data_IF_333447166120
#
_entry.id   IF_333447166120
#
_cell.length_a   1.000
_cell.length_b   1.000
_cell.length_c   1.000
_cell.angle_alpha   90.00
_cell.angle_beta   90.00
_cell.angle_gamma   90.00
#
_symmetry.space_group_name_H-M   'P 1'
#
loop_
_entity.id
_entity.type
_entity.pdbx_description
1 polymer ?
#
# COMPACT_ATOMS: atom_id res chain seq x y z
N UNK A 1 -0.34 13.81 9.02
CA UNK A 1 -0.13 15.12 8.96
C UNK A 1 1.31 15.60 8.76
N UNK A 2 1.86 14.49 9.01
CA UNK A 2 3.35 14.92 8.42
C UNK A 2 3.26 15.00 6.75
N UNK A 3 2.83 13.75 6.37
CA UNK A 3 2.80 13.57 4.84
C UNK A 3 2.57 14.94 4.08
N UNK A 4 1.80 16.13 4.55
CA UNK A 4 0.99 17.22 4.04
C UNK A 4 2.21 18.21 3.90
N UNK A 5 3.08 18.38 5.05
CA UNK A 5 4.35 18.67 5.21
C UNK A 5 4.85 18.56 4.24
N UNK A 6 5.34 17.09 4.24
CA UNK A 6 6.22 16.61 3.18
C UNK A 6 5.92 16.89 1.63
N UNK A 7 4.22 16.75 1.20
CA UNK A 7 3.73 16.78 -0.34
C UNK A 7 4.46 18.41 -0.40
N UNK A 8 4.10 19.51 0.47
CA UNK A 8 4.51 20.79 0.18
C UNK A 8 5.89 21.10 -0.59
N UNK A 9 6.87 20.20 0.54
CA UNK A 9 8.11 20.74 -0.27
C UNK A 9 8.56 20.13 -1.50
N UNK A 10 7.94 19.03 -1.66
CA UNK A 10 8.43 18.21 -3.03
C UNK A 10 7.54 18.40 -3.72
N UNK A 11 6.38 19.26 -3.89
CA UNK A 11 5.62 19.88 -4.73
C UNK A 11 6.06 20.24 -6.03
N UNK A 12 7.01 21.70 -6.22
CA UNK A 12 7.64 21.63 -7.65
C UNK A 12 7.76 20.49 -8.09
N UNK A 13 8.73 19.33 -7.53
CA UNK A 13 9.09 17.93 -8.08
C UNK A 13 8.08 17.50 -8.35
N UNK A 14 6.82 16.86 -8.06
CA UNK A 14 5.94 16.40 -7.58
C UNK A 14 4.49 15.97 -8.52
N UNK A 15 4.21 17.36 -8.52
CA UNK A 15 2.96 17.76 -8.64
C UNK A 15 3.03 19.32 -9.84
N UNK A 16 4.13 19.51 -9.85
CA UNK A 16 3.97 20.98 -10.55
C UNK A 16 4.76 20.11 -12.34
N UNK A 17 5.52 19.42 -11.87
CA UNK A 17 6.40 18.68 -13.46
C UNK A 17 5.19 17.69 -14.08
N UNK A 18 5.28 18.41 -15.53
CA UNK A 18 4.65 17.60 -16.73
C UNK A 18 4.91 15.76 -16.95
N UNK A 19 5.75 15.23 -16.31
CA UNK A 19 5.98 14.27 -16.29
C UNK A 19 5.48 13.06 -15.21
N UNK A 20 4.96 14.17 -14.52
CA UNK A 20 4.03 13.41 -13.22
C UNK A 20 2.84 13.35 -12.67
N UNK A 21 1.87 12.43 -13.72
CA UNK A 21 0.60 12.10 -14.23
C UNK A 21 -0.74 11.53 -12.91
N UNK A 22 0.18 11.04 -12.51
CA UNK A 22 -0.69 10.54 -10.95
C UNK A 22 -2.00 9.38 -11.45
N UNK A 23 -1.80 8.29 -11.65
CA UNK A 23 -2.86 7.18 -11.88
C UNK A 23 -4.46 7.48 -11.79
N UNK A 24 -4.31 7.49 -10.61
CA UNK A 24 -5.55 7.71 -9.71
C UNK A 24 -6.15 8.85 -9.68
N UNK A 25 -5.23 9.92 -10.00
CA UNK A 25 -6.03 11.34 -10.33
C UNK A 25 -6.93 11.55 -11.25
N UNK A 26 -6.69 11.38 -13.07
CA UNK A 26 -6.77 10.90 -13.86
C UNK A 26 -8.36 10.14 -13.60
N UNK A 27 -8.65 9.15 -12.89
CA UNK A 27 -10.05 8.62 -12.12
C UNK A 27 -11.45 9.35 -12.10
N UNK A 28 -10.66 10.24 -10.82
CA UNK A 28 -11.04 11.18 -10.27
C UNK A 28 -11.79 12.79 -11.29
N UNK A 29 -10.44 13.05 -11.84
CA UNK A 29 -10.57 14.40 -13.05
C UNK A 29 -11.90 13.86 -14.27
N UNK A 30 -11.87 12.50 -14.42
CA UNK A 30 -12.94 12.03 -15.19
C UNK A 30 -14.51 11.90 -14.40
N UNK A 31 -14.64 12.15 -13.39
CA UNK A 31 -15.60 12.23 -12.48
C UNK A 31 -16.08 13.58 -12.33
N UNK A 32 -15.08 14.67 -12.26
CA UNK A 32 -15.74 15.49 -12.49
C UNK A 32 -15.75 16.45 -13.30
N UNK A 33 -15.22 16.06 -14.44
CA UNK A 33 -16.02 16.26 -15.76
C UNK A 33 -16.89 15.54 -16.33
N UNK A 34 -17.53 14.42 -15.93
CA UNK A 34 -18.78 13.77 -15.88
C UNK A 34 -19.67 14.50 -15.41
N UNK A 35 -19.08 15.58 -14.28
CA UNK A 35 -20.31 16.20 -13.62
C UNK A 35 -20.26 17.91 -13.93
N UNK A 36 -19.57 18.32 -14.25
CA UNK A 36 -19.07 20.11 -14.65
C UNK A 36 -19.82 19.63 -16.00
N UNK A 37 -19.09 18.99 -17.20
CA UNK A 37 -18.91 19.51 -18.87
C UNK A 37 -20.32 19.05 -19.18
N UNK A 38 -21.03 20.24 -19.68
CA UNK A 38 -22.21 20.29 -20.81
C UNK A 38 -22.22 19.49 -21.89
N UNK A 39 -22.79 18.55 -21.74
CA UNK A 39 -22.58 17.18 -23.03
C UNK A 39 -23.48 17.32 -23.93
N UNK A 40 -23.39 17.79 -25.99
CA UNK A 40 -24.39 17.39 -26.02
C UNK A 40 -25.20 16.12 -26.40
N UNK A 41 -26.15 15.63 -26.06
CA UNK A 41 -26.41 14.73 -26.43
C UNK A 41 -25.68 13.87 -28.16
N UNK A 42 -25.35 13.14 -28.48
CA UNK A 42 -24.79 12.14 -29.59
C UNK A 42 -26.19 11.67 -30.07
N UNK A 43 -26.93 11.56 -30.97
CA UNK A 43 -28.08 10.87 -31.42
C UNK A 43 -27.51 9.21 -31.51
N UNK A 44 -28.28 8.54 -30.34
CA UNK A 44 -28.37 6.83 -30.42
C UNK A 44 -27.09 6.74 -29.33
N UNK A 45 -26.56 7.57 -28.50
CA UNK A 45 -25.46 7.32 -27.39
C UNK A 45 -26.04 7.81 -26.29
N UNK A 46 -25.53 7.32 -25.34
CA UNK A 46 -25.71 7.56 -23.91
C UNK A 46 -25.05 8.98 -23.30
N UNK A 47 -25.28 9.70 -22.61
CA UNK A 47 -24.47 10.80 -21.85
C UNK A 47 -23.52 10.21 -20.97
N UNK A 48 -21.97 10.76 -20.92
CA UNK A 48 -21.39 10.86 -20.05
C UNK A 48 -21.98 10.49 -18.50
N UNK A 49 -22.73 11.65 -18.02
CA UNK A 49 -23.68 11.84 -16.57
C UNK A 49 -24.67 10.46 -16.58
N UNK A 50 -25.37 9.94 -18.07
CA UNK A 50 -26.17 9.03 -17.38
C UNK A 50 -25.76 7.90 -17.47
N UNK A 51 -24.37 7.28 -18.26
CA UNK A 51 -23.93 6.66 -17.98
C UNK A 51 -23.36 6.11 -16.25
N UNK A 52 -22.73 7.05 -16.24
CA UNK A 52 -22.28 7.33 -14.34
C UNK A 52 -22.91 7.18 -13.51
N UNK A 53 -24.72 7.49 -13.82
CA UNK A 53 -25.93 7.56 -12.65
C UNK A 53 -26.47 5.93 -12.84
N UNK A 54 -26.66 5.41 -14.39
CA UNK A 54 -26.72 3.85 -14.54
C UNK A 54 -25.28 3.05 -13.91
N UNK A 55 -24.12 3.02 -13.75
CA UNK A 55 -22.89 2.62 -13.04
C UNK A 55 -23.23 2.81 -11.75
N UNK A 56 -23.47 3.59 -11.08
CA UNK A 56 -23.66 4.36 -9.23
C UNK A 56 -24.86 3.37 -9.36
N UNK A 57 -26.19 3.90 -9.64
CA UNK A 57 -26.73 2.69 -9.32
C UNK A 57 -27.48 1.32 -9.19
N UNK A 58 -26.07 0.39 -10.41
CA UNK A 58 -25.84 -0.95 -10.77
C UNK A 58 -24.76 -1.15 -9.61
N UNK A 59 -24.04 -0.71 -9.38
CA UNK A 59 -23.45 -1.13 -8.64
C UNK A 59 -23.74 -0.99 -7.09
N UNK A 60 -24.50 0.15 -6.93
CA UNK A 60 -24.96 0.44 -5.36
C UNK A 60 -26.02 -0.96 -4.90
N UNK A 61 -26.58 -1.36 -6.55
CA UNK A 61 -27.39 -2.11 -5.93
C UNK A 61 -26.84 -3.77 -5.80
N UNK A 62 -25.39 -4.04 -6.60
CA UNK A 62 -24.92 -5.15 -7.10
C UNK A 62 -24.23 -5.23 -5.53
N UNK A 63 -23.23 -3.96 -4.81
CA UNK A 63 -22.72 -4.62 -3.40
C UNK A 63 -23.81 -4.63 -2.13
N UNK A 64 -24.85 -4.92 -2.25
CA UNK A 64 -25.63 -5.24 -1.24
C UNK A 64 -25.59 -6.87 -1.52
N UNK A 65 -25.69 -7.55 -2.44
CA UNK A 65 -25.33 -9.02 -2.59
C UNK A 65 -24.13 -9.35 -1.98
N UNK A 66 -22.92 -9.65 -2.29
CA UNK A 66 -21.88 -9.48 -1.48
C UNK A 66 -21.52 -9.26 -0.24
N UNK A 67 -22.13 -8.31 -0.05
CA UNK A 67 -22.12 -7.65 1.45
C UNK A 67 -23.00 -7.80 2.34
N UNK A 68 -24.15 -7.84 2.08
CA UNK A 68 -25.00 -8.54 2.76
C UNK A 68 -26.34 -9.70 2.75
N UNK A 69 -26.59 -10.02 1.61
CA UNK A 69 -27.40 -11.25 1.37
C UNK A 69 -26.36 -12.46 1.32
N UNK A 70 -25.28 -12.60 0.58
CA UNK A 70 -24.12 -13.93 0.39
C UNK A 70 -22.61 -13.29 0.12
N UNK A 71 -22.61 -13.31 1.28
CA UNK A 71 -20.71 -13.07 2.16
C UNK A 71 -20.02 -13.89 0.81
N UNK A 72 -20.36 -14.85 0.85
CA UNK A 72 -19.34 -16.12 0.04
C UNK A 72 -19.55 -15.70 -1.16
N UNK A 73 -20.00 -14.74 -1.65
CA UNK A 73 -19.17 -14.19 -2.83
C UNK A 73 -18.47 -13.35 -3.30
N UNK A 74 -18.10 -13.01 -1.88
CA UNK A 74 -16.65 -12.33 -1.92
C UNK A 74 -15.47 -13.41 -1.47
N UNK A 75 -15.46 -13.92 -1.52
CA UNK A 75 -14.43 -15.13 -1.76
C UNK A 75 -15.46 -16.74 -2.02
N UNK A 76 -15.29 -17.30 -3.31
CA UNK A 76 -15.77 -18.29 -3.52
C UNK A 76 -14.49 -19.32 -4.27
N UNK A 77 -13.63 -19.90 -3.36
CA UNK A 77 -12.56 -20.76 -3.17
C UNK A 77 -12.88 -22.23 -3.76
N UNK A 78 -12.60 -22.81 -5.00
CA UNK A 78 -13.21 -23.89 -5.99
C UNK A 78 -12.52 -24.61 -5.22
N UNK A 79 -10.96 -24.97 -4.58
CA UNK A 79 -10.53 -26.15 -4.00
C UNK A 79 -11.14 -26.09 -2.51
N UNK A 80 -11.45 -25.27 -1.65
CA UNK A 80 -12.18 -25.37 -0.25
C UNK A 80 -13.34 -26.33 -0.72
N UNK A 81 -14.20 -25.78 -1.72
CA UNK A 81 -15.41 -26.53 -2.37
C UNK A 81 -15.12 -28.08 -2.13
N UNK A 82 -14.19 -28.46 -3.15
CA UNK A 82 -13.92 -29.91 -3.39
C UNK A 82 -13.66 -30.56 -2.12
N UNK A 83 -12.55 -30.22 -1.96
CA UNK A 83 -11.75 -30.85 -0.51
C UNK A 83 -12.07 -30.22 0.90
N UNK A 84 -13.42 -30.64 1.18
CA UNK A 84 -13.51 -29.99 2.16
C UNK A 84 -13.00 -30.48 3.84
N UNK A 85 -12.95 -31.63 3.76
CA UNK A 85 -11.96 -32.44 5.26
C UNK A 85 -10.81 -31.98 5.05
N UNK A 86 -9.65 -31.86 4.47
CA UNK A 86 -8.25 -31.61 4.26
C UNK A 86 -7.81 -29.94 4.77
N UNK A 87 -7.05 -30.26 5.91
CA UNK A 87 -6.79 -28.83 6.27
C UNK A 87 -5.19 -27.99 5.18
N UNK A 88 -4.79 -29.27 4.44
CA UNK A 88 -3.61 -28.60 3.57
C UNK A 88 -4.85 -28.00 2.31
N UNK A 89 -5.80 -28.36 1.73
CA UNK A 89 -6.59 -28.16 0.66
C UNK A 89 -7.18 -26.89 0.96
N UNK A 90 -7.27 -26.30 2.29
CA UNK A 90 -7.49 -25.64 2.61
C UNK A 90 -6.68 -24.34 2.70
N UNK A 91 -5.48 -24.59 3.38
CA UNK A 91 -4.45 -23.53 2.78
C UNK A 91 -4.08 -22.86 2.24
N UNK A 92 -3.91 -24.07 1.11
CA UNK A 92 -3.64 -23.77 -0.40
C UNK A 92 -4.56 -22.93 -0.89
N UNK A 93 -5.63 -23.34 -0.84
CA UNK A 93 -6.91 -23.17 -1.51
C UNK A 93 -8.08 -22.13 -1.46
N UNK A 94 -7.80 -21.60 0.30
CA UNK A 94 -8.47 -20.72 0.55
C UNK A 94 -8.42 -19.09 0.45
N UNK A 95 -9.26 -18.30 -0.59
CA UNK A 95 -8.85 -16.86 -0.94
C UNK A 95 -8.45 -16.42 0.72
N UNK A 96 -9.18 -16.12 2.05
CA UNK A 96 -9.27 -15.47 3.28
C UNK A 96 -7.81 -16.03 4.11
N UNK A 97 -8.13 -17.08 4.17
CA UNK A 97 -7.17 -17.99 5.21
C UNK A 97 -5.93 -19.03 4.85
N UNK A 98 -5.72 -18.62 3.12
CA UNK A 98 -4.74 -19.16 2.95
C UNK A 98 -4.00 -18.56 1.35
N UNK A 99 -3.55 -19.49 0.46
CA UNK A 99 -2.75 -18.78 -0.84
C UNK A 99 -3.48 -18.32 -1.83
N UNK A 100 -5.08 -18.94 -1.75
CA UNK A 100 -5.91 -18.28 -2.72
C UNK A 100 -5.95 -18.89 -3.95
N UNK A 101 -5.57 -20.17 -4.26
CA UNK A 101 -5.18 -21.05 -5.21
C UNK A 101 -6.28 -21.11 -6.00
N UNK A 102 -6.86 -20.78 -7.29
CA UNK A 102 -8.29 -21.03 -7.27
C UNK A 102 -9.43 -20.34 -6.86
N UNK A 103 -9.42 -19.33 -6.03
CA UNK A 103 -10.12 -18.37 -5.35
C UNK A 103 -10.74 -17.28 -6.41
N UNK A 104 -11.86 -17.11 -6.14
CA UNK A 104 -12.29 -16.01 -7.36
C UNK A 104 -13.26 -15.68 -6.11
N UNK A 105 -13.43 -13.81 -6.46
CA UNK A 105 -14.33 -12.96 -6.03
C UNK A 105 -15.50 -12.62 -6.70
N UNK A 106 -16.19 -12.47 -6.14
CA UNK A 106 -17.32 -11.59 -7.12
C UNK A 106 -17.73 -9.72 -6.70
N UNK A 107 -16.82 -10.04 -5.72
CA UNK A 107 -16.92 -8.57 -5.01
C UNK A 107 -15.53 -7.79 -5.71
N UNK A 108 -16.19 -6.49 -5.98
CA UNK A 108 -15.03 -5.50 -6.81
C UNK A 108 -14.41 -4.94 -5.65
N UNK A 109 -14.56 -5.07 -4.52
CA UNK A 109 -14.21 -4.38 -3.11
C UNK A 109 -12.81 -5.10 -2.75
N UNK A 110 -13.16 -6.73 -3.11
CA UNK A 110 -12.48 -7.38 -2.44
C UNK A 110 -10.95 -7.31 -3.68
N UNK A 111 -11.89 -7.38 -4.50
CA UNK A 111 -10.70 -7.93 -6.08
C UNK A 111 -9.81 -6.33 -6.23
N UNK A 112 -10.24 -4.71 -5.78
CA UNK A 112 -9.48 -3.96 -5.56
C UNK A 112 -8.55 -3.61 -4.03
N UNK A 113 -9.26 -4.40 -3.30
CA UNK A 113 -8.05 -4.09 -2.22
C UNK A 113 -7.25 -5.19 -1.96
N UNK A 114 -7.40 -6.15 -3.03
CA UNK A 114 -6.26 -7.58 -2.63
C UNK A 114 -5.26 -7.05 -3.59
N UNK A 115 -5.24 -6.29 -4.89
CA UNK A 115 -4.62 -5.69 -5.68
C UNK A 115 -3.80 -4.52 -6.08
N UNK A 116 -3.43 -3.86 -3.99
CA UNK A 116 -3.06 -3.25 -3.79
C UNK A 116 -4.00 -1.86 -4.25
N UNK A 117 -5.23 -1.60 -4.84
CA UNK A 117 -6.37 -0.51 -4.96
C UNK A 117 -6.87 -0.53 -5.97
N UNK A 118 -7.34 0.21 -7.00
CA UNK A 118 -7.46 -0.22 -8.42
C UNK A 118 -7.17 -1.18 -9.07
N UNK A 119 -7.37 -1.53 -9.85
CA UNK A 119 -6.22 -1.83 -11.18
C UNK A 119 -6.81 -1.47 -12.32
N UNK A 120 -8.27 -0.67 -12.19
CA UNK A 120 -8.11 0.19 -13.62
C UNK A 120 -7.64 0.99 -13.80
N UNK A 121 -6.99 1.64 -13.11
CA UNK A 121 -6.02 2.91 -12.46
C UNK A 121 -4.93 3.18 -12.95
N UNK A 122 -4.42 1.64 -12.88
CA UNK A 122 -3.06 1.33 -12.73
C UNK A 122 -2.59 0.59 -14.08
N UNK A 123 -0.95 1.24 -14.99
CA UNK A 123 -1.05 0.72 -16.03
C UNK A 123 -0.79 -0.90 -15.91
N UNK A 124 -1.22 -1.18 -16.77
CA UNK A 124 -1.03 -2.33 -16.93
C UNK A 124 0.19 -3.37 -17.08
N UNK A 125 1.63 -2.49 -17.54
CA UNK A 125 2.71 -3.12 -17.42
C UNK A 125 3.12 -3.37 -15.66
N UNK A 126 2.65 -1.97 -15.36
CA UNK A 126 2.75 -2.42 -13.69
C UNK A 126 2.05 -3.62 -13.02
N UNK A 127 0.55 -3.94 -13.42
CA UNK A 127 0.30 -4.93 -13.05
C UNK A 127 0.45 -6.31 -13.23
N UNK A 128 1.10 -6.29 -14.35
CA UNK A 128 1.92 -7.61 -15.07
C UNK A 128 2.96 -7.63 -14.39
N UNK A 129 3.65 -6.96 -13.35
CA UNK A 129 4.80 -7.05 -13.11
C UNK A 129 4.44 -7.52 -11.69
N UNK A 130 3.71 -7.22 -10.69
CA UNK A 130 3.36 -7.37 -9.78
C UNK A 130 2.68 -8.79 -9.34
N UNK A 131 1.99 -9.14 -10.56
CA UNK A 131 1.24 -10.75 -11.06
C UNK A 131 2.55 -11.71 -10.89
N UNK A 132 3.66 -11.15 -11.55
CA UNK A 132 4.47 -12.10 -11.69
C UNK A 132 5.36 -12.16 -10.38
N UNK A 133 5.75 -11.24 -10.14
CA UNK A 133 6.28 -11.29 -8.19
C UNK A 133 5.65 -11.93 -7.30
N UNK A 134 4.00 -11.93 -7.22
CA UNK A 134 3.15 -12.60 -6.98
C UNK A 134 3.28 -13.85 -6.96
N UNK A 135 3.26 -14.77 -8.18
CA UNK A 135 3.33 -15.66 -8.77
C UNK A 135 4.60 -16.18 -8.13
N UNK A 136 5.60 -15.72 -8.43
CA UNK A 136 7.02 -16.36 -7.77
C UNK A 136 6.90 -16.25 -6.08
N UNK A 137 6.52 -15.40 -5.27
CA UNK A 137 6.76 -15.67 -3.89
C UNK A 137 5.71 -16.43 -2.77
N UNK A 138 4.43 -16.37 -4.03
CA UNK A 138 3.18 -16.85 -3.15
C UNK A 138 3.21 -18.28 -3.84
N UNK A 139 3.60 -18.84 -4.92
CA UNK A 139 3.25 -20.01 -5.24
C UNK A 139 4.66 -20.53 -6.37
N UNK A 140 5.97 -19.95 -5.60
CA UNK A 140 7.30 -20.99 -5.67
C UNK A 140 8.11 -20.77 -4.56
N UNK A 141 8.24 -19.63 -4.15
CA UNK A 141 8.81 -19.47 -2.75
C UNK A 141 8.80 -20.58 -1.72
N UNK A 142 7.01 -19.78 -1.47
CA UNK A 142 6.55 -20.12 -0.19
C UNK A 142 6.48 -21.53 0.14
N UNK A 143 5.97 -22.51 -1.43
CA UNK A 143 6.00 -24.15 -0.78
C UNK A 143 7.14 -24.68 -1.04
N UNK A 144 8.21 -24.39 -2.05
CA UNK A 144 9.88 -24.36 -1.55
C UNK A 144 10.19 -24.69 0.11
N UNK A 145 10.04 -22.98 0.29
CA UNK A 145 10.72 -22.90 2.16
C UNK A 145 9.63 -23.54 2.79
N UNK A 146 8.81 -24.09 2.62
CA UNK A 146 7.92 -24.34 3.82
C UNK A 146 8.15 -25.98 3.70
N UNK A 147 8.43 -26.51 2.05
CA UNK A 147 8.67 -28.16 2.06
C UNK A 147 10.37 -27.92 2.79
N UNK A 148 10.89 -27.65 2.53
CA UNK A 148 12.54 -27.82 3.02
C UNK A 148 12.66 -27.18 4.43
N UNK A 149 11.08 -27.16 5.01
CA UNK A 149 11.13 -26.64 6.85
C UNK A 149 12.05 -25.55 7.17
N UNK A 150 12.44 -24.36 6.39
CA UNK A 150 13.35 -23.42 6.94
C UNK A 150 12.95 -22.90 8.10
N UNK A 151 13.40 -22.63 9.16
CA UNK A 151 12.89 -22.31 10.09
C UNK A 151 12.14 -23.14 11.09
N UNK A 152 12.13 -24.22 11.09
CA UNK A 152 10.91 -24.97 11.96
C UNK A 152 9.41 -24.58 11.04
N UNK A 153 9.13 -24.39 9.32
CA UNK A 153 7.94 -23.74 9.45
C UNK A 153 7.14 -24.91 9.06
N UNK A 154 7.59 -26.27 9.68
CA UNK A 154 6.34 -27.77 9.59
C UNK A 154 5.49 -27.42 10.72
N UNK A 155 5.68 -26.99 11.81
CA UNK A 155 5.06 -26.80 13.06
C UNK A 155 3.72 -25.78 13.31
N UNK A 156 3.89 -25.14 12.08
CA UNK A 156 2.63 -24.33 12.31
C UNK A 156 2.34 -23.97 10.67
N UNK A 157 1.01 -23.51 10.34
CA UNK A 157 0.40 -23.58 9.13
C UNK A 157 1.10 -22.24 8.08
N UNK A 158 1.05 -22.54 6.18
CA UNK A 158 1.87 -22.30 5.44
C UNK A 158 1.51 -20.44 5.77
N UNK A 159 0.45 -20.23 5.78
CA UNK A 159 -0.55 -18.91 6.12
C UNK A 159 -0.99 -18.37 6.88
N UNK A 160 -0.29 -17.99 7.69
CA UNK A 160 -1.53 -17.02 9.21
C UNK A 160 -0.54 -15.57 9.47
N UNK A 161 -1.13 -14.99 9.89
CA UNK A 161 -0.79 -13.14 10.59
C UNK A 161 -0.34 -13.63 12.12
N UNK A 162 -0.75 -14.98 12.76
CA UNK A 162 -0.33 -15.36 14.31
C UNK A 162 0.99 -15.20 14.41
N UNK A 163 1.22 -15.09 15.21
CA UNK A 163 2.77 -15.26 16.36
C UNK A 163 2.78 -16.95 17.30
N UNK A 164 3.74 -17.80 16.54
CA UNK A 164 4.18 -18.82 17.56
C UNK A 164 5.32 -18.87 18.34
N UNK A 165 5.00 -20.25 19.06
CA UNK A 165 6.62 -20.57 19.53
C UNK A 165 6.84 -21.55 19.44
N UNK A 166 8.27 -22.07 19.77
CA UNK A 166 8.86 -23.06 19.24
C UNK A 166 7.64 -24.40 18.96
N UNK A 167 6.88 -24.36 19.72
CA UNK A 167 6.19 -26.00 19.48
C UNK A 167 4.95 -25.93 18.84
N UNK A 168 4.60 -24.52 18.22
CA UNK A 168 3.61 -24.20 17.75
C UNK A 168 2.41 -23.43 18.12
N UNK A 169 2.34 -23.34 19.10
CA UNK A 169 1.11 -22.78 20.05
C UNK A 169 1.29 -21.25 19.83
N UNK A 170 0.15 -20.76 19.91
CA UNK A 170 0.11 -19.01 20.21
C UNK A 170 0.92 -18.58 21.37
N UNK A 171 1.94 -17.59 20.44
CA UNK A 171 2.54 -16.77 21.58
C UNK A 171 2.22 -16.22 22.48
N UNK A 172 2.54 -16.41 23.97
CA UNK A 172 2.38 -16.25 25.36
C UNK A 172 2.90 -14.76 25.26
N UNK A 173 2.17 -13.34 24.82
CA UNK A 173 3.05 -12.46 24.92
C UNK A 173 3.64 -11.64 26.58
N UNK A 174 1.94 -12.08 27.40
CA UNK A 174 2.29 -11.61 28.93
C UNK A 174 3.85 -12.40 29.56
N UNK A 175 4.54 -13.08 29.14
CA UNK A 175 5.64 -13.50 29.48
C UNK A 175 6.61 -12.79 29.10
N UNK A 176 6.81 -12.10 28.23
CA UNK A 176 7.66 -11.49 27.41
C UNK A 176 7.57 -10.18 27.55
N UNK A 177 6.70 -9.54 27.76
CA UNK A 177 6.13 -8.14 28.03
C UNK A 177 5.33 -7.66 29.48
N UNK A 178 5.90 -6.90 30.21
CA UNK A 178 5.80 -6.80 31.87
C UNK A 178 5.57 -5.36 31.61
N UNK A 179 4.32 -4.97 31.89
CA UNK A 179 4.30 -3.45 32.02
C UNK A 179 4.41 -2.54 30.72
N UNK A 180 3.75 -3.28 29.39
CA UNK A 180 5.06 -2.73 27.94
C UNK A 180 5.93 -2.86 28.31
N UNK A 181 6.90 -3.42 29.06
CA UNK A 181 8.47 -3.19 29.07
C UNK A 181 9.19 -4.65 28.31
N UNK A 182 9.94 -4.81 27.28
CA UNK A 182 10.26 -6.20 26.88
C UNK A 182 11.54 -6.44 28.18
N UNK A 183 10.89 -7.64 28.43
CA UNK A 183 11.50 -8.62 29.65
C UNK A 183 12.48 -9.87 28.66
N UNK A 184 13.79 -9.45 29.31
CA UNK A 184 14.97 -10.27 28.26
C UNK A 184 14.93 -11.84 28.91
N UNK A 185 14.88 -11.66 30.35
CA UNK A 185 14.93 -13.02 30.65
C UNK A 185 13.86 -13.86 30.83
N UNK A 186 12.49 -13.10 30.75
CA UNK A 186 11.43 -13.69 29.94
C UNK A 186 11.39 -14.14 28.87
N UNK A 187 11.88 -13.58 27.85
CA UNK A 187 11.92 -13.90 26.12
C UNK A 187 12.90 -15.26 25.93
N UNK A 188 14.29 -15.11 26.74
CA UNK A 188 15.66 -15.95 26.47
C UNK A 188 14.67 -17.33 27.71
N UNK A 189 14.09 -17.06 28.29
CA UNK A 189 13.37 -18.80 29.05
C UNK A 189 12.45 -19.48 28.22
N UNK A 190 11.68 -18.39 27.85
CA UNK A 190 10.48 -18.88 27.15
C UNK A 190 10.61 -19.69 25.35
N UNK A 191 10.37 -18.61 24.52
CA UNK A 191 11.03 -19.24 23.43
C UNK A 191 11.11 -18.19 22.09
N UNK A 192 11.96 -18.50 20.79
CA UNK A 192 12.28 -17.58 19.89
C UNK A 192 10.54 -17.21 19.48
N UNK A 193 10.39 -15.76 19.03
CA UNK A 193 9.48 -15.66 18.37
C UNK A 193 9.73 -16.62 16.99
N UNK A 194 8.42 -17.08 16.86
CA UNK A 194 8.41 -17.69 15.08
C UNK A 194 7.06 -17.45 14.26
N UNK A 195 7.00 -17.02 13.15
CA UNK A 195 6.45 -16.32 11.81
C UNK A 195 6.17 -17.43 11.18
N UNK A 196 4.58 -17.56 10.26
CA UNK A 196 4.83 -18.45 9.41
C UNK A 196 5.43 -18.25 8.28
N UNK A 197 5.57 -19.14 7.20
CA UNK A 197 6.33 -19.16 6.28
C UNK A 197 6.24 -17.83 5.49
N UNK A 198 4.85 -17.61 5.05
CA UNK A 198 3.88 -16.72 4.09
C UNK A 198 4.59 -15.88 4.67
N UNK A 199 4.24 -15.25 6.13
CA UNK A 199 4.66 -13.91 6.44
C UNK A 199 5.44 -13.57 6.60
N UNK A 200 6.88 -14.57 7.12
CA UNK A 200 8.01 -13.95 7.21
C UNK A 200 8.84 -13.62 5.54
N UNK A 201 8.20 -14.38 4.69
CA UNK A 201 9.01 -14.12 3.10
C UNK A 201 8.20 -12.74 2.86
N UNK A 202 6.95 -12.55 3.31
CA UNK A 202 6.29 -10.81 2.59
C UNK A 202 7.32 -10.28 3.55
N UNK A 203 7.59 -10.06 5.09
CA UNK A 203 8.23 -8.91 5.83
C UNK A 203 9.59 -9.31 4.87
N UNK A 204 10.44 -10.28 4.53
CA UNK A 204 12.03 -10.41 4.06
C UNK A 204 11.45 -9.56 2.54
N UNK A 205 11.00 -9.49 1.77
CA UNK A 205 10.01 -9.05 0.36
C UNK A 205 9.80 -7.34 0.72
N UNK A 206 9.37 -7.05 1.79
CA UNK A 206 8.85 -5.77 2.32
C UNK A 206 10.28 -4.73 2.34
N UNK A 207 11.31 -5.55 2.86
CA UNK A 207 12.53 -5.08 3.06
C UNK A 207 13.61 -5.02 2.26
N UNK A 208 13.03 -5.53 1.19
CA UNK A 208 14.04 -6.20 0.08
C UNK A 208 13.52 -5.14 -0.69
N UNK A 209 12.26 -4.68 -1.06
CA UNK A 209 11.73 -4.00 -1.64
C UNK A 209 11.73 -2.35 -1.68
N UNK A 210 11.92 -1.95 -0.25
CA UNK A 210 12.86 -0.92 0.13
C UNK A 210 14.04 -0.57 -0.47
N UNK A 211 14.55 -1.04 -0.43
CA UNK A 211 15.97 -1.24 -1.18
C UNK A 211 16.28 -1.50 -2.38
N UNK A 212 15.47 -2.34 -3.23
CA UNK A 212 14.78 -1.90 -4.31
C UNK A 212 14.53 -1.09 -4.77
N UNK A 213 14.20 -0.23 -4.74
CA UNK A 213 13.06 0.88 -4.86
C UNK A 213 14.08 1.92 -4.85
N UNK A 214 15.17 2.34 -3.50
CA UNK A 214 16.15 3.46 -3.50
C UNK A 214 16.93 3.06 -4.85
N UNK A 215 17.21 1.52 -5.33
CA UNK A 215 18.48 1.01 -6.54
C UNK A 215 17.94 1.38 -7.58
N UNK A 216 16.72 1.09 -7.82
CA UNK A 216 16.09 0.86 -9.57
C UNK A 216 15.66 2.94 -9.34
N UNK A 217 15.48 3.40 -8.36
CA UNK A 217 15.04 5.49 -8.78
C UNK A 217 16.69 5.34 -8.82
N UNK A 218 17.50 5.06 -8.19
CA UNK A 218 18.72 5.61 -8.51
C UNK A 218 19.75 5.50 -9.68
N UNK A 219 20.03 4.26 -10.32
CA UNK A 219 20.04 3.96 -11.25
C UNK A 219 19.33 4.39 -12.80
N UNK A 220 17.69 3.96 -12.86
CA UNK A 220 17.27 4.09 -14.03
C UNK A 220 16.80 5.72 -14.44
N UNK A 221 16.32 6.31 -12.67
CA UNK A 221 15.55 7.52 -12.94
C UNK A 221 16.37 8.58 -12.35
N UNK A 222 17.32 8.37 -11.45
CA UNK A 222 18.52 9.15 -11.62
C UNK A 222 18.86 10.27 -12.03
N UNK A 223 19.48 10.10 -13.35
CA UNK A 223 20.01 11.41 -13.97
C UNK A 223 18.66 11.89 -14.69
N UNK A 224 17.39 11.43 -14.67
CA UNK A 224 16.11 11.94 -15.45
C UNK A 224 15.81 13.21 -14.11
N UNK A 225 15.85 12.44 -12.94
CA UNK A 225 15.26 13.30 -11.76
C UNK A 225 16.44 14.73 -11.45
N UNK A 226 17.76 14.05 -11.81
CA UNK A 226 18.30 15.41 -11.23
C UNK A 226 18.38 16.31 -12.51
N UNK A 227 18.51 15.82 -13.51
CA UNK A 227 17.92 17.72 -14.81
C UNK A 227 16.35 17.70 -14.07
N UNK A 228 15.43 17.24 -13.87
CA UNK A 228 14.36 17.50 -13.83
C UNK A 228 14.10 18.54 -12.41
N UNK A 229 14.46 18.25 -11.19
CA UNK A 229 15.02 18.73 -10.31
C UNK A 229 15.59 20.44 -10.56
N UNK A 230 16.52 20.25 -11.02
CA UNK A 230 17.06 21.43 -11.70
C UNK A 230 16.41 22.35 -12.29
N UNK A 231 15.78 21.62 -13.39
CA UNK A 231 14.87 22.29 -14.57
C UNK A 231 13.78 22.97 -13.60
N UNK A 232 12.85 21.75 -12.54
CA UNK A 232 11.56 22.35 -11.61
C UNK A 232 12.69 23.67 -11.05
N UNK A 233 13.57 23.65 -10.51
CA UNK A 233 14.50 24.87 -9.17
C UNK A 233 14.24 26.00 -10.42
N UNK A 234 14.23 25.74 -12.14
CA UNK A 234 14.74 27.29 -13.00
C UNK A 234 13.65 27.45 -13.70
N UNK A 235 12.01 26.64 -13.20
CA UNK A 235 10.90 26.87 -14.10
C UNK A 235 10.79 26.64 -15.17
N UNK A 236 11.91 25.57 -15.65
CA UNK A 236 11.85 25.11 -17.39
C UNK A 236 11.00 24.06 -16.83
N UNK A 237 9.49 24.02 -18.30
CA UNK A 237 9.27 22.75 -18.36
C UNK A 237 7.82 22.35 -16.77
N UNK A 238 6.99 23.86 -16.86
CA UNK A 238 6.18 24.07 -15.69
C UNK A 238 4.57 23.06 -16.91
N UNK A 239 4.07 22.15 -16.17
CA UNK A 239 2.68 21.27 -17.37
C UNK A 239 1.95 22.21 -17.58
N UNK A 240 0.88 22.28 -18.64
CA UNK A 240 -0.27 23.13 -18.72
C UNK A 240 -1.15 23.38 -17.78
N UNK A 241 -1.58 22.35 -17.10
CA UNK A 241 -2.19 22.72 -16.41
C UNK A 241 -1.95 23.77 -14.79
N UNK A 242 -0.54 23.19 -14.77
CA UNK A 242 0.00 24.14 -13.48
C UNK A 242 0.02 25.24 -13.99
N UNK A 243 0.74 25.96 -15.26
CA UNK A 243 0.72 27.40 -15.86
C UNK A 243 -0.64 27.89 -16.01
N UNK A 244 -2.10 26.93 -16.68
CA UNK A 244 -3.12 27.52 -15.85
C UNK A 244 -3.83 27.96 -14.12
N UNK A 245 -3.25 27.09 -13.74
CA UNK A 245 -3.77 27.39 -11.94
C UNK A 245 -2.91 28.29 -11.83
N UNK A 246 -1.74 28.18 -12.18
CA UNK A 246 -0.54 29.73 -11.61
C UNK A 246 -1.32 31.35 -12.48
N UNK A 247 -1.71 30.88 -13.03
CA UNK A 247 -2.87 32.32 -13.99
C UNK A 247 -3.47 32.31 -13.44
N UNK A 248 -4.60 31.57 -12.89
CA UNK A 248 -5.95 31.79 -12.35
C UNK A 248 -6.32 31.77 -10.26
N UNK A 249 -4.79 31.19 -9.58
CA UNK A 249 -5.23 31.10 -8.68
C UNK A 249 -3.90 31.10 -7.60
N UNK A 250 -3.83 31.98 -6.62
CA UNK A 250 -2.75 32.10 -6.16
C UNK A 250 -2.08 31.04 -5.31
N UNK A 251 -0.85 31.28 -5.47
CA UNK A 251 -0.24 29.82 -4.84
C UNK A 251 0.17 30.09 -3.07
N UNK A 252 -0.47 28.13 -2.74
CA UNK A 252 -0.28 28.34 -1.25
C UNK A 252 1.35 28.43 -1.11
N UNK A 253 1.50 29.76 -0.05
CA UNK A 253 3.05 30.16 0.24
C UNK A 253 4.08 28.57 0.90
N UNK A 254 5.05 28.51 0.49
CA UNK A 254 5.96 26.76 1.55
C UNK A 254 5.83 27.14 2.98
N UNK A 255 5.56 28.42 3.78
CA UNK A 255 5.99 28.06 4.74
C UNK A 255 4.78 28.10 5.35
N UNK A 256 3.73 28.08 5.30
CA UNK A 256 2.73 27.06 5.58
C UNK A 256 2.79 25.48 5.86
N UNK A 257 3.77 24.78 4.78
CA UNK A 257 4.04 23.41 4.94
C UNK A 257 5.22 23.50 5.83
N UNK A 258 5.80 24.20 6.35
CA UNK A 258 7.07 24.22 7.20
C UNK A 258 6.39 24.15 8.12
N UNK A 259 5.53 25.30 8.82
CA UNK A 259 5.09 25.69 10.12
C UNK A 259 4.25 23.95 10.42
N UNK A 260 3.39 24.27 9.24
CA UNK A 260 2.81 22.11 9.80
C UNK A 260 3.99 21.24 9.98
N UNK A 261 4.65 21.07 9.29
CA UNK A 261 6.00 20.49 9.60
C UNK A 261 6.21 20.09 10.91
N UNK A 262 6.82 21.68 11.17
CA UNK A 262 7.69 21.94 12.41
C UNK A 262 6.53 21.32 13.69
N UNK A 263 5.15 21.75 13.17
CA UNK A 263 4.60 21.91 14.53
C UNK A 263 4.22 20.16 14.91
N UNK A 264 4.21 19.49 13.55
CA UNK A 264 3.56 18.21 13.58
C UNK A 264 4.87 16.79 14.53
N UNK A 265 5.98 17.73 13.69
CA UNK A 265 7.32 17.15 14.46
C UNK A 265 7.50 17.45 15.78
N UNK A 266 6.75 18.72 16.27
CA UNK A 266 6.64 18.67 18.03
C UNK A 266 5.79 17.94 18.94
N UNK A 267 4.66 18.14 18.30
CA UNK A 267 4.04 17.44 18.48
C UNK A 267 3.96 15.91 18.99
N UNK A 268 5.18 15.49 17.89
CA UNK A 268 5.55 13.96 17.80
C UNK A 268 6.33 13.35 18.87
N UNK A 269 7.44 14.30 19.14
CA UNK A 269 8.41 14.31 20.31
C UNK A 269 7.72 14.61 21.78
N UNK A 270 6.45 15.41 21.75
CA UNK A 270 6.07 15.49 22.79
C UNK A 270 5.33 14.49 23.34
N UNK A 271 4.44 13.83 22.05
CA UNK A 271 3.51 12.29 21.94
C UNK A 271 4.33 11.32 23.00
N UNK A 272 6.09 11.42 22.22
CA UNK A 272 6.51 10.06 22.60
C UNK A 272 7.25 10.51 23.90
N UNK A 273 7.71 11.46 24.36
CA UNK A 273 8.28 11.85 25.90
C UNK A 273 7.74 12.03 26.85
N UNK A 274 6.75 12.83 26.42
CA UNK A 274 5.46 13.63 27.34
C UNK A 274 4.55 12.37 28.58
N UNK A 275 4.35 11.39 27.40
CA UNK A 275 3.13 10.00 28.31
C UNK A 275 3.99 9.65 29.20
N UNK A 276 4.83 9.73 29.77
CA UNK A 276 5.59 8.98 30.96
C UNK A 276 6.96 7.85 30.17
N UNK A 277 6.70 8.01 28.84
CA UNK A 277 7.67 7.17 28.22
C UNK A 277 7.02 5.62 27.72
N UNK A 278 5.88 5.74 27.41
CA UNK A 278 4.74 4.33 27.25
C UNK A 278 5.41 4.11 25.71
N UNK A 279 5.61 4.36 25.04
CA UNK A 279 5.99 4.89 23.68
C UNK A 279 7.67 3.96 23.58
N UNK A 280 8.26 4.15 24.47
CA UNK A 280 9.68 3.71 24.33
C UNK A 280 10.56 4.47 23.77
N UNK A 281 10.22 5.36 22.35
CA UNK A 281 10.85 5.55 21.35
C UNK A 281 11.38 7.06 22.09
N UNK A 282 12.83 7.29 21.84
CA UNK A 282 13.51 8.29 22.40
C UNK A 282 13.34 9.49 21.22
N UNK A 283 12.62 10.82 22.04
CA UNK A 283 13.20 12.02 21.24
C UNK A 283 13.84 12.12 19.87
N UNK A 284 15.37 11.36 19.60
CA UNK A 284 15.89 11.32 18.71
C UNK A 284 15.57 10.10 17.38
N UNK A 285 15.02 9.33 17.74
CA UNK A 285 14.14 8.23 17.18
C UNK A 285 13.18 9.04 16.13
N UNK A 286 12.34 9.69 16.54
CA UNK A 286 11.45 10.29 16.14
C UNK A 286 11.98 11.17 14.67
N UNK A 287 13.12 12.15 15.13
CA UNK A 287 13.77 12.77 14.22
C UNK A 287 14.39 11.47 12.81
N UNK A 288 14.85 10.80 13.41
CA UNK A 288 15.56 9.48 12.51
C UNK A 288 14.72 8.94 11.73
N UNK A 289 13.10 9.07 12.00
CA UNK A 289 12.30 7.90 11.06
C UNK A 289 11.68 9.36 10.27
N UNK A 290 11.78 10.60 10.55
CA UNK A 290 11.64 11.71 9.98
C UNK A 290 12.32 11.65 8.65
N UNK A 291 13.97 11.85 9.08
CA UNK A 291 14.63 11.66 8.00
C UNK A 291 14.43 10.64 6.98
N UNK A 292 14.51 9.27 7.83
CA UNK A 292 14.33 8.65 7.07
C UNK A 292 12.56 8.51 5.83
N UNK A 293 12.42 8.82 6.28
CA UNK A 293 10.71 9.17 5.70
C UNK A 293 11.03 10.21 4.72
N UNK A 294 11.84 11.40 4.81
CA UNK A 294 11.90 12.40 3.74
C UNK A 294 12.71 11.75 2.69
N UNK A 295 13.66 10.87 2.77
CA UNK A 295 15.10 10.50 1.85
C UNK A 295 13.97 9.39 0.92
N UNK A 296 12.99 8.53 1.83
CA UNK A 296 12.55 7.40 0.65
C UNK A 296 11.10 8.94 -0.20
N UNK A 297 10.88 9.79 0.42
CA UNK A 297 9.43 10.29 -0.35
C UNK A 297 9.77 10.98 -1.63
N UNK A 298 10.46 10.84 -2.00
CA UNK A 298 10.76 11.53 -3.33
C UNK A 298 11.15 10.19 -4.28
N UNK A 299 11.57 9.08 -3.84
CA UNK A 299 12.01 7.74 -5.15
C UNK A 299 10.59 7.47 -4.94
N UNK A 300 9.77 6.95 -3.94
CA UNK A 300 8.55 6.68 -3.80
C UNK A 300 7.60 7.31 -4.54
N UNK A 301 7.65 8.47 -4.49
CA UNK A 301 6.31 9.59 -5.05
C UNK A 301 6.37 9.47 -6.64
N UNK A 302 7.99 9.74 -6.62
CA UNK A 302 8.20 9.56 -8.64
C UNK A 302 7.23 8.12 -8.78
N UNK A 303 7.62 6.74 -8.38
CA UNK A 303 6.87 5.43 -8.81
C UNK A 303 5.65 5.35 -8.57
N UNK A 304 4.73 5.94 -7.43
CA UNK A 304 3.17 6.00 -7.50
C UNK A 304 3.06 7.12 -8.33
N UNK A 305 3.64 8.49 -8.89
CA UNK A 305 2.98 9.11 -9.60
C UNK A 305 2.98 8.24 -11.50
N UNK A 306 3.73 8.11 -10.94
CA UNK A 306 4.54 6.81 -12.80
C UNK A 306 3.78 5.88 -13.21
N UNK A 307 3.36 4.80 -11.88
CA UNK A 307 3.15 3.20 -11.86
C UNK A 307 1.69 3.04 -10.82
N UNK A 308 1.40 3.91 -10.47
CA UNK A 308 0.32 4.14 -9.30
C UNK A 308 0.71 3.04 -8.08
N UNK A 309 1.65 2.60 -8.00
CA UNK A 309 2.03 1.30 -7.48
C UNK A 309 3.28 2.14 -6.12
#
# INVERSE_FOLDING_TARGET
>A
MLGFGWAGLFRKILVESAYMWWPTNLVQVSIFRALHEKEERRKGGLTRLQFFVIALTCSFAYYILPNYLFGTLSTVSIACYIWKDKVIAQQIGSGMNGLGIGSFSFDWSVIASTYLGSPLATPWFAIANIMVGFFIIVYVITPIAYSANVYDAKKFPIYSSGIYDINGHAYDKTRVLKDFKFDRDGYENYSKLHLSTFFTLTYGVGFAGLAATLSHVLLFHGKKIWRQTRASIRDENVDVHTRLMKKNYDAVPQSWFVIMLVAVVGLAIFTCEGFGGQLQLPWWGVLFACALAFSFTLPVGILQATTNM
#
